data_IF_959799396221
#
_entry.id   IF_959799396221
#
_cell.length_a   1.000
_cell.length_b   1.000
_cell.length_c   1.000
_cell.angle_alpha   90.00
_cell.angle_beta   90.00
_cell.angle_gamma   90.00
#
_symmetry.space_group_name_H-M   'P 1'
#
loop_
_entity.id
_entity.type
_entity.pdbx_description
1 polymer ?
#
# COMPACT_ATOMS: atom_id res chain seq x y z
N UNK A 1 -5.48 7.86 -13.87
CA UNK A 1 -4.21 8.58 -13.27
C UNK A 1 -4.69 8.65 -12.01
N UNK A 2 -3.12 8.05 -11.11
CA UNK A 2 -3.58 7.38 -10.12
C UNK A 2 -3.11 7.94 -8.73
N UNK A 3 -3.85 8.01 -7.30
CA UNK A 3 -3.19 7.74 -6.36
C UNK A 3 -1.78 7.01 -5.96
N UNK A 4 -0.63 7.54 -5.60
CA UNK A 4 -0.09 6.33 -5.53
C UNK A 4 0.56 6.63 -3.71
N UNK A 5 0.59 5.66 -3.00
CA UNK A 5 1.73 6.11 -1.58
C UNK A 5 2.68 4.86 -1.45
N UNK A 6 3.69 6.23 -1.32
CA UNK A 6 4.95 5.20 -1.25
C UNK A 6 6.11 5.25 0.09
N UNK A 7 5.40 4.61 0.90
CA UNK A 7 5.44 4.15 1.92
C UNK A 7 7.22 3.78 2.59
N UNK A 8 8.16 4.93 2.81
CA UNK A 8 9.24 4.89 2.46
C UNK A 8 9.86 4.56 4.15
N UNK A 9 9.40 3.44 4.47
CA UNK A 9 10.19 2.90 5.92
C UNK A 9 11.46 2.92 6.66
N UNK A 10 12.10 3.19 5.34
CA UNK A 10 13.71 3.58 5.78
C UNK A 10 14.64 4.14 4.88
N UNK A 11 14.44 5.41 5.23
CA UNK A 11 15.95 6.43 4.42
C UNK A 11 16.88 6.60 4.78
N UNK A 12 18.18 5.84 4.01
CA UNK A 12 19.30 6.29 4.35
C UNK A 12 19.28 7.87 4.58
N UNK A 13 20.02 8.33 5.45
CA UNK A 13 20.25 9.86 5.07
C UNK A 13 20.90 10.82 3.57
N UNK A 14 20.23 11.48 3.51
CA UNK A 14 20.40 13.18 2.76
C UNK A 14 21.69 12.71 1.87
N UNK A 15 21.24 12.09 0.40
CA UNK A 15 22.16 13.10 -1.10
C UNK A 15 21.56 14.84 -0.47
N UNK A 16 22.84 15.53 -0.33
CA UNK A 16 22.99 16.44 -0.69
C UNK A 16 24.02 17.05 -2.31
N UNK A 17 22.99 17.08 -3.25
CA UNK A 17 23.49 17.08 -4.33
C UNK A 17 23.94 18.44 -4.30
N UNK A 18 25.38 19.04 -4.08
CA UNK A 18 25.75 20.05 -4.83
C UNK A 18 26.22 19.79 -5.96
N UNK A 19 25.47 20.64 -6.72
CA UNK A 19 26.11 20.87 -7.95
C UNK A 19 27.15 21.57 -8.29
N UNK A 20 28.44 20.44 -8.82
CA UNK A 20 29.31 21.37 -9.37
C UNK A 20 29.52 20.61 -10.87
N UNK A 21 29.23 21.82 -11.58
CA UNK A 21 29.05 21.67 -12.81
C UNK A 21 30.73 21.42 -13.64
N UNK A 22 30.90 20.30 -14.07
CA UNK A 22 32.51 19.76 -14.34
C UNK A 22 32.29 19.93 -15.64
N UNK A 23 32.63 21.36 -16.47
CA UNK A 23 33.27 21.74 -17.96
C UNK A 23 34.24 21.29 -17.78
N UNK A 24 35.16 20.18 -18.51
CA UNK A 24 36.59 20.00 -19.24
C UNK A 24 37.43 19.81 -18.37
N UNK A 25 38.44 18.71 -19.42
CA UNK A 25 39.61 18.68 -19.32
C UNK A 25 40.79 18.41 -17.84
N UNK A 26 40.86 16.72 -18.02
CA UNK A 26 41.83 15.89 -17.19
C UNK A 26 43.03 16.97 -17.26
N UNK A 27 43.25 17.41 -15.93
CA UNK A 27 45.04 17.68 -15.52
C UNK A 27 45.22 16.72 -14.29
N UNK A 28 46.35 16.84 -14.60
CA UNK A 28 46.81 15.59 -13.12
C UNK A 28 47.95 16.87 -12.63
N UNK A 29 47.28 17.06 -11.00
CA UNK A 29 47.92 17.99 -9.93
C UNK A 29 49.25 16.89 -9.55
N UNK A 30 50.48 17.60 -9.33
CA UNK A 30 51.79 16.81 -8.95
C UNK A 30 52.10 17.15 -7.37
N UNK A 31 50.71 16.95 -6.61
CA UNK A 31 50.95 16.79 -5.24
C UNK A 31 51.44 15.34 -4.48
N UNK A 32 52.54 15.19 -3.82
CA UNK A 32 52.94 13.80 -4.18
C UNK A 32 52.69 12.80 -2.51
N UNK A 33 51.46 13.06 -2.14
CA UNK A 33 51.05 11.92 -1.25
C UNK A 33 50.44 10.85 -1.66
N UNK A 34 50.51 10.18 -2.16
CA UNK A 34 50.49 8.65 -2.97
C UNK A 34 50.05 7.77 -1.85
N UNK A 35 48.59 8.21 -1.55
CA UNK A 35 47.79 7.67 -0.65
C UNK A 35 46.78 7.01 -1.94
N UNK A 36 46.90 5.49 -2.79
CA UNK A 36 45.84 5.47 -3.20
C UNK A 36 44.27 5.59 -2.58
N UNK A 37 43.75 6.32 -3.46
CA UNK A 37 42.05 6.29 -2.38
C UNK A 37 41.56 4.85 -3.08
N UNK A 38 41.75 3.84 -1.23
CA UNK A 38 41.64 2.92 -1.66
C UNK A 38 39.86 2.41 -1.92
N UNK A 39 39.52 1.66 -3.26
CA UNK A 39 38.53 1.23 -3.73
C UNK A 39 37.04 1.07 -2.75
N UNK A 40 37.54 0.81 -1.30
CA UNK A 40 37.07 1.04 -0.23
C UNK A 40 36.25 1.82 0.34
N UNK A 41 36.71 3.28 -0.35
CA UNK A 41 36.03 5.12 -0.04
C UNK A 41 34.56 4.93 -0.36
N UNK A 42 34.35 4.03 -1.70
CA UNK A 42 33.24 4.25 -2.77
C UNK A 42 31.71 3.74 -1.93
N UNK A 43 31.94 3.37 -0.58
CA UNK A 43 30.80 2.17 -0.20
C UNK A 43 30.91 2.12 1.44
N UNK A 44 31.18 3.41 1.95
CA UNK A 44 30.50 3.28 3.53
C UNK A 44 28.99 3.52 3.26
N UNK A 45 28.02 2.76 2.87
CA UNK A 45 26.72 2.66 2.96
C UNK A 45 26.24 3.00 4.62
N UNK A 46 26.56 4.28 4.66
CA UNK A 46 26.15 4.79 6.15
C UNK A 46 24.54 4.11 6.44
N UNK A 47 25.51 3.04 7.15
CA UNK A 47 24.07 2.21 7.58
C UNK A 47 24.05 2.54 9.09
N UNK A 48 23.94 3.61 9.38
CA UNK A 48 23.97 4.17 10.83
C UNK A 48 22.03 4.38 10.68
N UNK A 49 21.27 3.38 11.66
CA UNK A 49 20.01 3.79 11.94
C UNK A 49 20.02 4.61 12.61
N UNK A 50 19.84 6.08 12.28
CA UNK A 50 19.64 7.50 13.05
C UNK A 50 18.32 7.08 13.73
N UNK A 51 17.57 6.35 13.87
CA UNK A 51 16.59 6.33 14.09
C UNK A 51 16.80 5.45 16.04
N UNK A 52 15.92 5.55 16.47
CA UNK A 52 15.73 4.83 18.15
C UNK A 52 15.50 3.96 17.84
N UNK A 53 15.89 3.25 18.96
CA UNK A 53 15.80 1.62 18.70
C UNK A 53 14.03 1.03 19.62
N UNK A 54 13.16 0.80 19.00
CA UNK A 54 12.18 -0.49 19.73
C UNK A 54 12.34 -1.24 20.72
N UNK A 55 13.26 -0.86 22.06
CA UNK A 55 13.93 -1.46 22.78
C UNK A 55 13.13 -2.51 23.12
N UNK A 56 11.78 -2.14 23.76
CA UNK A 56 11.02 -3.93 23.92
C UNK A 56 11.17 -4.85 22.92
N UNK A 57 10.53 -4.68 21.75
CA UNK A 57 10.40 -5.00 20.54
C UNK A 57 12.14 -6.20 20.03
N UNK A 58 13.11 -4.74 20.56
CA UNK A 58 14.59 -5.77 20.42
C UNK A 58 14.72 -6.89 21.56
N UNK A 59 14.53 -6.55 22.12
CA UNK A 59 14.51 -7.33 23.88
C UNK A 59 13.81 -8.28 23.44
N UNK A 60 12.61 -8.13 23.39
CA UNK A 60 11.92 -9.78 22.95
C UNK A 60 12.00 -10.63 21.55
N UNK A 61 12.66 -10.52 20.15
CA UNK A 61 13.36 -10.76 19.63
C UNK A 61 14.59 -11.21 19.33
N UNK A 62 15.79 -10.52 20.19
CA UNK A 62 16.67 -10.49 20.24
C UNK A 62 17.86 -10.00 19.27
N UNK A 63 16.95 -9.17 18.70
CA UNK A 63 18.20 -7.85 17.85
C UNK A 63 17.55 -6.64 17.98
N UNK A 64 18.39 -5.90 17.16
CA UNK A 64 17.89 -4.14 17.25
C UNK A 64 17.01 -4.36 16.06
N UNK A 65 16.07 -3.49 16.61
CA UNK A 65 14.55 -3.12 15.54
C UNK A 65 14.54 -1.28 15.21
N UNK A 66 14.60 -0.91 14.48
CA UNK A 66 14.73 0.55 13.90
C UNK A 66 13.11 0.81 14.34
N UNK A 67 12.93 1.97 15.29
CA UNK A 67 11.69 2.85 15.17
C UNK A 67 11.23 3.26 13.76
N UNK A 68 10.09 2.83 13.53
CA UNK A 68 9.81 3.24 11.64
C UNK A 68 8.85 4.54 12.46
N UNK A 69 9.73 5.68 12.10
CA UNK A 69 9.18 6.93 12.21
C UNK A 69 7.96 7.18 11.10
N UNK A 70 7.00 7.98 11.04
CA UNK A 70 5.94 8.31 10.46
C UNK A 70 6.28 9.39 9.47
N UNK A 71 7.08 10.18 10.15
CA UNK A 71 7.75 11.38 9.25
C UNK A 71 8.61 11.33 7.99
N UNK A 72 8.75 9.72 7.96
CA UNK A 72 9.46 9.48 6.69
C UNK A 72 8.75 9.25 5.36
N UNK A 73 7.54 8.56 5.76
CA UNK A 73 5.87 8.34 5.19
C UNK A 73 5.75 9.61 3.76
N UNK A 74 6.16 9.07 2.40
CA UNK A 74 5.61 9.82 1.48
C UNK A 74 3.92 9.71 1.06
N UNK A 75 3.75 10.20 0.63
CA UNK A 75 2.09 10.39 0.42
C UNK A 75 2.19 11.30 -1.11
N UNK A 76 1.28 10.45 -1.99
CA UNK A 76 0.89 11.68 -3.23
C UNK A 76 -0.73 11.05 -3.41
N UNK A 77 -1.81 11.68 -3.91
CA UNK A 77 -2.60 11.64 -4.25
C UNK A 77 -3.14 12.77 -5.34
N UNK A 78 -3.34 12.48 -7.03
CA UNK A 78 -3.41 12.87 -7.73
C UNK A 78 -5.11 12.87 -8.76
N UNK A 79 -5.41 14.05 -8.92
CA UNK A 79 -7.17 13.62 -9.67
C UNK A 79 -6.96 12.92 -10.92
N UNK A 80 -6.28 13.74 -11.70
CA UNK A 80 -5.85 13.52 -12.92
C UNK A 80 -7.12 13.84 -14.07
N UNK A 81 -7.55 12.69 -15.04
CA UNK A 81 -8.25 13.47 -15.93
C UNK A 81 -10.16 12.83 -15.30
N UNK A 82 -10.21 13.05 -13.80
CA UNK A 82 -11.50 12.55 -13.18
C UNK A 82 -12.11 13.85 -12.83
N UNK A 83 -13.79 13.82 -12.56
CA UNK A 83 -14.62 15.32 -11.98
C UNK A 83 -14.36 15.54 -10.72
N UNK A 84 -13.96 14.27 -10.15
CA UNK A 84 -13.79 14.43 -8.73
C UNK A 84 -12.75 13.17 -8.19
N UNK A 85 -12.10 13.75 -7.04
CA UNK A 85 -11.04 13.05 -5.93
C UNK A 85 -11.75 12.01 -5.17
N UNK A 86 -12.04 10.49 -5.60
CA UNK A 86 -12.39 9.24 -4.63
C UNK A 86 -11.51 8.97 -3.75
N UNK A 87 -9.84 9.37 -4.37
CA UNK A 87 -8.86 8.26 -3.46
C UNK A 87 -8.99 8.92 -1.89
N UNK A 88 -8.78 8.44 -0.90
CA UNK A 88 -8.16 8.41 0.54
C UNK A 88 -7.14 7.71 1.03
N UNK A 89 -6.00 8.47 1.46
CA UNK A 89 -5.27 8.08 1.63
C UNK A 89 -4.90 8.41 3.04
N UNK A 90 -4.53 7.52 4.21
CA UNK A 90 -4.36 7.11 5.96
C UNK A 90 -3.28 6.87 6.26
N UNK A 91 -2.11 7.19 6.93
CA UNK A 91 -1.31 6.45 7.95
C UNK A 91 -1.20 6.95 9.31
N UNK A 92 -1.49 6.12 10.19
CA UNK A 92 -1.55 6.71 12.30
C UNK A 92 -0.64 5.72 12.59
N UNK A 93 0.06 6.10 13.85
CA UNK A 93 0.79 5.19 15.31
C UNK A 93 -1.13 5.15 15.98
N UNK A 94 -1.67 3.42 15.87
CA UNK A 94 -2.43 2.85 16.38
C UNK A 94 -2.27 2.91 18.26
N UNK A 95 -1.32 2.21 17.97
CA UNK A 95 -0.52 1.87 19.20
C UNK A 95 0.68 2.33 19.26
N UNK A 96 1.96 2.15 20.50
CA UNK A 96 2.68 2.40 20.74
C UNK A 96 3.66 1.19 19.99
N UNK A 97 3.30 0.24 19.56
CA UNK A 97 3.88 -0.85 18.64
C UNK A 97 3.02 -1.08 17.38
N UNK A 98 2.31 -0.50 17.21
CA UNK A 98 1.57 -0.84 16.10
C UNK A 98 1.29 0.41 15.09
N UNK A 99 1.58 0.65 14.04
CA UNK A 99 1.45 1.48 12.73
C UNK A 99 0.32 0.76 11.65
N UNK A 100 -0.41 1.78 11.23
CA UNK A 100 -1.46 1.56 10.35
C UNK A 100 -1.00 2.39 9.06
N UNK A 101 -1.65 1.35 7.56
CA UNK A 101 -1.71 2.31 6.60
C UNK A 101 -2.82 1.65 5.66
N UNK A 102 -3.66 3.10 5.01
CA UNK A 102 -4.80 2.34 4.37
C UNK A 102 -4.93 3.67 2.80
N UNK A 103 -5.25 3.02 2.35
CA UNK A 103 -5.74 3.10 0.35
C UNK A 103 -7.07 2.67 0.34
N UNK A 104 -7.87 3.92 0.24
CA UNK A 104 -9.18 3.55 0.00
C UNK A 104 -9.86 4.03 -1.66
N UNK A 105 -10.05 3.47 -2.74
CA UNK A 105 -9.91 4.07 -3.87
C UNK A 105 -11.51 4.01 -4.44
N UNK A 106 -12.45 4.93 -3.90
CA UNK A 106 -13.73 5.25 -3.75
C UNK A 106 -14.35 5.22 -5.53
N UNK A 107 -15.42 4.65 -5.20
CA UNK A 107 -16.42 4.62 -6.54
C UNK A 107 -17.94 4.62 -5.88
N UNK A 108 -18.70 5.80 -7.61
CA UNK A 108 -19.92 5.85 -7.17
C UNK A 108 -20.17 6.75 -6.28
N UNK A 109 -19.18 7.68 -5.97
CA UNK A 109 -18.98 9.08 -5.42
C UNK A 109 -17.99 8.76 -4.05
N UNK A 110 -17.59 9.59 -3.30
CA UNK A 110 -16.46 9.54 -2.72
C UNK A 110 -16.77 8.52 -1.38
N UNK A 111 -18.33 9.17 -0.96
CA UNK A 111 -18.68 8.88 0.37
C UNK A 111 -18.15 7.73 1.15
N UNK A 112 -18.12 6.61 0.32
CA UNK A 112 -17.59 4.94 0.97
C UNK A 112 -16.07 5.53 1.53
N UNK A 113 -15.80 6.35 0.43
CA UNK A 113 -13.93 6.22 0.83
C UNK A 113 -14.01 7.31 2.01
N UNK A 114 -14.37 8.28 2.30
CA UNK A 114 -14.46 9.03 3.43
C UNK A 114 -15.14 8.75 4.48
N UNK A 115 -15.97 7.21 4.43
CA UNK A 115 -16.77 6.91 5.64
C UNK A 115 -15.18 6.04 5.99
N UNK A 116 -14.70 5.39 5.49
CA UNK A 116 -13.62 4.23 5.53
C UNK A 116 -12.35 5.15 6.29
N UNK A 117 -11.82 6.19 5.29
CA UNK A 117 -10.76 7.57 6.17
C UNK A 117 -10.86 7.33 7.35
N UNK A 118 -12.35 8.08 7.92
CA UNK A 118 -12.44 8.85 8.69
C UNK A 118 -12.83 7.74 10.26
N UNK A 119 -13.19 6.60 9.92
CA UNK A 119 -13.70 4.93 10.87
C UNK A 119 -12.72 3.82 10.89
N UNK A 120 -12.17 3.51 9.91
CA UNK A 120 -11.50 2.16 9.99
C UNK A 120 -10.50 2.40 11.03
N UNK A 121 -9.83 3.78 11.79
CA UNK A 121 -8.68 3.36 13.12
C UNK A 121 -9.61 2.96 13.84
N UNK A 122 -11.08 3.78 14.24
CA UNK A 122 -11.94 3.32 15.31
C UNK A 122 -12.19 1.73 15.12
N UNK A 123 -12.19 1.25 13.98
CA UNK A 123 -12.90 -0.20 14.23
C UNK A 123 -11.83 -1.36 14.41
N UNK A 124 -10.79 -0.74 13.87
CA UNK A 124 -9.35 -1.61 14.03
C UNK A 124 -9.02 -1.23 15.99
N UNK A 125 -9.19 -0.18 16.44
CA UNK A 125 -9.00 -0.10 17.64
C UNK A 125 -10.33 -1.20 18.28
N UNK A 126 -11.11 -0.85 18.36
CA UNK A 126 -12.27 -1.70 18.96
C UNK A 126 -11.91 -3.04 18.71
N UNK A 127 -11.50 -3.58 17.09
CA UNK A 127 -11.38 -5.25 17.08
C UNK A 127 -9.83 -5.36 18.01
N UNK A 128 -8.79 -4.40 18.34
CA UNK A 128 -7.71 -4.53 18.97
C UNK A 128 -8.09 -5.20 20.50
N UNK A 129 -9.23 -4.95 21.02
CA UNK A 129 -9.74 -5.02 22.29
C UNK A 129 -10.00 -6.40 22.61
N UNK A 130 -10.12 -7.39 21.87
CA UNK A 130 -10.87 -8.27 21.46
C UNK A 130 -10.35 -9.76 21.18
N UNK A 131 -9.45 -9.04 20.66
CA UNK A 131 -8.74 -10.40 19.49
C UNK A 131 -6.64 -9.77 19.39
N UNK A 132 -5.95 -10.41 19.30
CA UNK A 132 -4.67 -10.17 19.03
C UNK A 132 -4.09 -10.51 17.45
N UNK A 133 -4.60 -11.43 17.35
CA UNK A 133 -4.14 -11.68 16.07
C UNK A 133 -4.61 -11.02 14.95
N UNK A 134 -3.66 -9.87 14.59
CA UNK A 134 -3.48 -9.22 13.27
C UNK A 134 -4.62 -9.29 12.41
N UNK A 135 -4.41 -10.33 11.67
CA UNK A 135 -5.56 -11.51 10.33
C UNK A 135 -6.80 -11.10 10.59
N UNK A 136 -7.12 -10.92 12.01
CA UNK A 136 -8.62 -11.31 12.33
C UNK A 136 -9.33 -10.17 12.82
N UNK A 137 -8.17 -9.21 13.40
CA UNK A 137 -8.48 -8.16 13.62
C UNK A 137 -9.03 -7.17 12.26
N UNK A 138 -7.73 -7.32 11.35
CA UNK A 138 -8.48 -6.65 10.63
C UNK A 138 -9.39 -7.36 9.54
N UNK A 139 -10.17 -8.39 9.47
CA UNK A 139 -11.55 -9.16 8.82
C UNK A 139 -12.14 -8.64 9.84
N UNK A 140 -12.53 -8.67 11.07
CA UNK A 140 -13.27 -7.89 12.05
C UNK A 140 -13.55 -6.33 11.68
N UNK A 141 -12.42 -5.48 11.35
CA UNK A 141 -12.99 -4.15 11.48
C UNK A 141 -13.10 -4.04 10.17
N UNK A 142 -12.95 -4.51 8.69
CA UNK A 142 -13.50 -4.65 7.68
C UNK A 142 -15.25 -5.21 7.30
N UNK A 143 -15.80 -5.95 8.15
CA UNK A 143 -16.95 -6.58 8.55
C UNK A 143 -17.97 -5.00 9.13
N UNK A 144 -17.14 -5.12 10.29
CA UNK A 144 -17.54 -3.73 10.68
C UNK A 144 -18.06 -2.16 10.50
N UNK A 145 -17.19 -1.89 9.83
CA UNK A 145 -16.80 -0.59 8.93
C UNK A 145 -17.73 -0.99 7.68
N UNK A 146 -18.08 -2.08 6.92
CA UNK A 146 -18.83 -2.33 6.14
C UNK A 146 -20.68 -2.69 6.95
N UNK A 147 -20.91 -2.76 7.38
CA UNK A 147 -21.91 -3.08 8.44
C UNK A 147 -22.45 -1.50 9.17
N UNK A 148 -21.03 -0.96 9.71
CA UNK A 148 -21.73 0.28 10.20
C UNK A 148 -22.02 1.36 9.32
N UNK A 149 -21.46 1.59 7.93
CA UNK A 149 -21.39 2.08 6.78
C UNK A 149 -22.82 1.77 6.52
N UNK A 150 -23.67 0.86 6.41
CA UNK A 150 -25.01 0.65 5.94
C UNK A 150 -25.96 1.53 6.74
N UNK A 151 -25.79 1.55 8.10
CA UNK A 151 -26.67 1.89 9.12
C UNK A 151 -26.76 3.75 9.20
N UNK A 152 -25.30 4.08 8.42
CA UNK A 152 -24.94 5.36 8.73
C UNK A 152 -25.57 6.83 7.53
N UNK A 153 -26.38 5.98 6.70
CA UNK A 153 -26.74 7.05 5.45
C UNK A 153 -27.23 6.11 4.45
N UNK A 154 -28.69 6.47 4.37
CA UNK A 154 -29.86 6.08 3.92
C UNK A 154 -29.90 6.57 2.51
N UNK A 155 -29.08 7.36 1.93
CA UNK A 155 -29.49 7.87 0.66
C UNK A 155 -29.20 6.96 -0.25
N UNK A 156 -29.60 6.90 -1.56
CA UNK A 156 -29.92 6.10 -2.94
C UNK A 156 -28.34 6.41 -3.48
N UNK A 157 -27.84 7.54 -3.22
CA UNK A 157 -26.31 7.85 -3.83
C UNK A 157 -25.15 6.53 -2.77
N UNK A 158 -25.53 6.48 -1.49
CA UNK A 158 -24.94 5.74 -0.93
C UNK A 158 -24.91 4.86 -0.62
N UNK A 159 -25.50 3.81 -1.01
CA UNK A 159 -26.54 2.70 -1.65
C UNK A 159 -25.22 1.90 -2.28
N UNK A 160 -25.13 2.70 -3.72
CA UNK A 160 -24.19 2.24 -4.74
C UNK A 160 -23.05 3.40 -5.00
N UNK A 161 -22.58 3.78 -3.47
CA UNK A 161 -21.46 4.16 -3.59
C UNK A 161 -20.12 2.38 -3.23
N UNK A 162 -19.09 3.28 -3.50
CA UNK A 162 -18.57 1.79 -2.64
C UNK A 162 -16.79 2.48 -2.89
N UNK A 163 -16.15 1.12 -2.11
CA UNK A 163 -14.16 1.56 -2.08
C UNK A 163 -13.59 0.40 -1.81
N UNK A 164 -12.58 0.22 -2.48
CA UNK A 164 -11.54 -0.33 -2.37
C UNK A 164 -11.25 -0.37 -0.71
N UNK A 165 -10.29 -1.20 -0.22
CA UNK A 165 -10.22 -0.98 0.89
C UNK A 165 -8.51 -1.76 1.03
N UNK A 166 -7.15 -1.42 0.90
CA UNK A 166 -6.00 -2.13 1.41
C UNK A 166 -5.13 -1.43 2.69
N UNK A 167 -5.61 -2.25 3.81
CA UNK A 167 -5.04 -1.69 5.16
C UNK A 167 -3.70 -2.81 5.41
N UNK A 168 -3.07 -2.03 5.26
CA UNK A 168 -1.32 -2.71 5.86
C UNK A 168 -0.80 -2.03 7.71
N UNK A 169 -0.94 -3.21 8.19
CA UNK A 169 -0.87 -2.72 10.04
C UNK A 169 1.13 -3.66 10.22
N UNK A 170 1.22 -3.09 10.79
CA UNK A 170 3.22 -2.91 11.19
C UNK A 170 3.20 -2.91 12.67
N UNK A 171 3.52 -4.50 13.12
CA UNK A 171 3.64 -4.38 14.40
C UNK A 171 5.13 -4.56 15.13
N UNK A 172 5.29 -3.94 16.39
CA UNK A 172 6.78 -4.27 17.15
C UNK A 172 8.05 -3.76 16.05
N UNK A 173 7.26 -2.85 13.91
CA UNK A 173 8.37 -3.06 13.50
C UNK A 173 8.84 -4.10 12.67
N UNK A 174 8.07 -5.30 12.76
CA UNK A 174 8.39 -6.32 12.04
C UNK A 174 7.57 -7.46 11.61
N UNK A 175 6.46 -7.30 12.23
CA UNK A 175 4.76 -7.97 11.53
C UNK A 175 4.26 -7.14 10.88
N UNK A 176 4.33 -7.83 9.52
CA UNK A 176 3.65 -6.92 8.36
C UNK A 176 2.12 -7.56 8.04
N UNK A 177 1.12 -7.35 8.38
CA UNK A 177 0.22 -8.30 8.30
C UNK A 177 -0.74 -6.82 7.16
N UNK A 178 -1.47 -7.60 5.82
CA UNK A 178 -2.04 -6.61 5.08
C UNK A 178 -3.49 -7.55 4.87
N UNK A 179 -4.64 -6.87 5.03
CA UNK A 179 -5.90 -7.17 4.75
C UNK A 179 -6.77 -6.27 3.36
N UNK A 180 -7.26 -6.55 2.16
CA UNK A 180 -7.19 -6.08 1.33
C UNK A 180 -8.78 -6.88 0.87
N UNK A 181 -9.84 -5.56 0.06
CA UNK A 181 -10.73 -5.76 -1.18
C UNK A 181 -10.95 -4.82 -2.11
N UNK A 182 -10.92 -5.43 -2.99
CA UNK A 182 -10.99 -4.42 -4.40
C UNK A 182 -9.59 -5.14 -5.49
N UNK A 183 -9.32 -3.98 -6.16
CA UNK A 183 -7.97 -3.80 -6.88
C UNK A 183 -7.06 -2.88 -6.69
N UNK A 184 -7.03 -2.35 -5.32
CA UNK A 184 -5.98 -1.90 -4.85
C UNK A 184 -4.41 -2.44 -4.60
N UNK A 185 -3.34 -2.17 -4.48
CA UNK A 185 -2.54 -3.12 -4.41
C UNK A 185 -1.59 -2.96 -2.90
N UNK A 186 -1.16 -4.18 -2.34
CA UNK A 186 0.33 -3.43 -1.94
C UNK A 186 1.60 -4.32 -2.25
N UNK A 187 2.38 -3.46 -1.74
CA UNK A 187 3.74 -4.27 -2.81
C UNK A 187 4.91 -4.13 -1.57
N UNK A 188 5.84 -5.18 -1.26
CA UNK A 188 7.11 -4.90 -0.59
C UNK A 188 8.08 -5.01 -1.27
N UNK A 189 8.61 -3.58 -1.87
CA UNK A 189 9.95 -3.74 -2.24
C UNK A 189 11.23 -3.84 -1.15
N UNK A 190 12.33 -4.75 -1.80
CA UNK A 190 13.50 -4.87 -0.80
C UNK A 190 14.80 -5.55 -1.74
N UNK A 191 15.78 -5.13 -1.35
CA UNK A 191 16.79 -5.16 -2.14
C UNK A 191 16.40 -5.08 -3.88
N UNK A 192 15.38 -4.06 -4.26
CA UNK A 192 15.61 -3.71 -5.54
C UNK A 192 14.15 -4.57 -6.34
N UNK A 193 13.70 -5.68 -5.28
CA UNK A 193 12.68 -6.74 -5.56
C UNK A 193 10.97 -6.13 -5.67
N UNK A 194 10.47 -6.12 -6.35
CA UNK A 194 9.08 -5.56 -5.84
C UNK A 194 7.99 -7.02 -5.60
N UNK A 195 7.93 -7.25 -4.30
CA UNK A 195 6.90 -8.52 -3.62
C UNK A 195 5.73 -7.92 -3.63
N UNK A 196 4.35 -8.54 -4.72
CA UNK A 196 3.28 -8.37 -4.48
C UNK A 196 2.04 -8.97 -3.06
N UNK A 197 1.95 -7.96 -1.84
CA UNK A 197 1.27 -8.45 -0.99
C UNK A 197 -0.69 -8.88 -1.05
N UNK A 198 -1.12 -8.59 -2.30
CA UNK A 198 -2.78 -8.67 -2.07
C UNK A 198 -2.67 -9.06 -3.74
N UNK A 199 -3.95 -9.81 -3.61
CA UNK A 199 -4.31 -10.67 -5.02
C UNK A 199 -5.88 -9.49 -5.12
N UNK A 200 -5.31 -9.40 -6.87
CA UNK A 200 -7.02 -8.25 -7.33
C UNK A 200 -8.35 -9.36 -7.21
N UNK A 201 -9.20 -8.54 -6.56
CA UNK A 201 -10.45 -8.98 -6.34
C UNK A 201 -11.22 -8.63 -7.89
N UNK A 202 -10.88 -9.74 -9.02
CA UNK A 202 -11.36 -9.64 -10.12
C UNK A 202 -12.61 -10.35 -10.35
N UNK A 203 -13.24 -9.99 -11.32
CA UNK A 203 -14.65 -11.03 -11.85
C UNK A 203 -13.66 -12.42 -12.95
N UNK A 204 -12.79 -12.38 -13.11
CA UNK A 204 -11.96 -13.04 -13.84
C UNK A 204 -11.45 -14.05 -12.94
N UNK A 205 -11.17 -13.51 -11.81
CA UNK A 205 -10.42 -14.79 -10.31
C UNK A 205 -11.79 -15.40 -10.65
N UNK A 206 -11.60 -17.21 -10.48
CA UNK A 206 -12.15 -18.12 -10.39
C UNK A 206 -13.17 -18.60 -9.39
N UNK A 207 -12.70 -18.26 -8.34
CA UNK A 207 -13.14 -18.51 -6.94
C UNK A 207 -13.71 -17.66 -6.93
N UNK A 208 -13.83 -16.01 -7.26
CA UNK A 208 -14.60 -15.10 -6.72
C UNK A 208 -15.72 -15.11 -7.94
N UNK A 209 -15.23 -15.37 -9.34
CA UNK A 209 -16.64 -15.58 -10.48
C UNK A 209 -17.52 -16.27 -9.64
N UNK A 210 -17.22 -17.79 -8.88
CA UNK A 210 -17.73 -18.68 -8.69
C UNK A 210 -18.52 -18.25 -7.15
N UNK A 211 -18.13 -17.29 -6.43
CA UNK A 211 -18.81 -17.16 -5.47
C UNK A 211 -19.99 -15.87 -5.74
N UNK A 212 -19.64 -15.23 -6.69
CA UNK A 212 -20.70 -14.32 -7.71
C UNK A 212 -21.79 -15.51 -8.09
N UNK A 213 -21.90 -16.16 -8.93
CA UNK A 213 -22.61 -17.55 -9.54
C UNK A 213 -23.42 -17.76 -8.42
N UNK A 214 -22.79 -18.29 -7.65
CA UNK A 214 -23.41 -18.95 -7.02
C UNK A 214 -24.60 -17.98 -5.81
N UNK A 215 -24.28 -16.93 -5.90
CA UNK A 215 -25.23 -15.49 -5.24
C UNK A 215 -26.26 -15.23 -5.80
N UNK A 216 -26.13 -16.05 -7.50
CA UNK A 216 -27.61 -15.57 -8.17
C UNK A 216 -27.22 -14.14 -9.01
N UNK A 217 -25.62 -13.87 -8.56
CA UNK A 217 -24.78 -12.64 -9.63
C UNK A 217 -24.42 -13.25 -11.09
N UNK A 218 -23.92 -12.09 -11.55
CA UNK A 218 -23.45 -13.02 -13.42
C UNK A 218 -22.47 -11.74 -13.69
N UNK A 219 -21.53 -12.20 -14.51
CA UNK A 219 -20.31 -11.53 -15.24
C UNK A 219 -20.58 -11.10 -16.30
N UNK A 220 -20.56 -10.11 -16.40
CA UNK A 220 -20.23 -9.63 -18.20
C UNK A 220 -19.65 -8.89 -18.84
N UNK A 221 -19.21 -8.50 -19.83
CA UNK A 221 -17.75 -8.00 -20.58
C UNK A 221 -18.75 -7.15 -21.29
N UNK A 222 -17.84 -5.94 -21.00
CA UNK A 222 -18.64 -4.29 -21.80
C UNK A 222 -17.36 -4.81 -22.98
N UNK A 223 -17.80 -3.67 -23.81
CA UNK A 223 -17.17 -3.05 -25.34
C UNK A 223 -15.72 -3.39 -25.46
N UNK A 224 -14.70 -3.17 -24.35
CA UNK A 224 -13.19 -2.98 -24.01
C UNK A 224 -13.07 -4.48 -23.72
N UNK A 225 -14.03 -5.44 -23.10
CA UNK A 225 -13.72 -6.27 -22.84
C UNK A 225 -13.14 -6.63 -21.38
N UNK A 226 -13.64 -5.46 -20.68
CA UNK A 226 -13.61 -6.09 -18.78
C UNK A 226 -14.45 -6.31 -18.38
N UNK A 227 -14.55 -6.82 -17.29
CA UNK A 227 -15.21 -8.12 -16.87
C UNK A 227 -16.03 -7.14 -15.23
N UNK A 228 -17.36 -7.07 -16.01
CA UNK A 228 -18.14 -6.50 -14.82
C UNK A 228 -19.35 -7.46 -13.30
N UNK A 229 -19.17 -7.39 -12.60
CA UNK A 229 -20.44 -8.08 -11.71
C UNK A 229 -21.44 -7.50 -12.03
N UNK A 230 -22.89 -8.31 -12.29
CA UNK A 230 -23.87 -7.55 -12.78
C UNK A 230 -23.68 -6.16 -13.68
N UNK A 231 -22.81 -6.44 -14.41
CA UNK A 231 -22.74 -5.19 -15.55
C UNK A 231 -22.59 -3.96 -15.22
N UNK A 232 -22.02 -3.67 -13.85
CA UNK A 232 -21.87 -2.32 -13.00
C UNK A 232 -20.56 -2.34 -12.36
N UNK A 233 -20.18 -3.56 -11.59
CA UNK A 233 -18.89 -3.54 -10.88
C UNK A 233 -17.84 -4.11 -11.45
N UNK A 234 -16.32 -3.65 -11.61
CA UNK A 234 -15.58 -3.98 -12.03
C UNK A 234 -14.58 -4.75 -11.29
N UNK A 235 -15.08 -4.95 -9.82
CA UNK A 235 -14.26 -5.84 -8.83
C UNK A 235 -15.18 -6.64 -8.10
N UNK A 236 -14.64 -7.58 -7.05
CA UNK A 236 -15.87 -8.46 -6.82
C UNK A 236 -16.07 -8.71 -4.91
N UNK A 237 -14.91 -7.79 -4.54
CA UNK A 237 -14.80 -7.46 -3.14
C UNK A 237 -15.30 -5.53 -3.12
N UNK A 238 -15.71 -5.33 -1.99
CA UNK A 238 -15.41 -3.77 -1.63
C UNK A 238 -16.16 -3.73 -0.09
N UNK A 239 -15.86 -2.44 0.09
CA UNK A 239 -16.93 -2.10 1.50
C UNK A 239 -17.84 -0.90 0.91
N UNK A 240 -18.95 -0.76 1.21
CA UNK A 240 -20.02 -0.46 0.00
C UNK A 240 -20.63 -0.94 -0.79
N UNK A 241 -21.11 -0.92 -1.68
CA UNK A 241 -22.33 -1.20 -2.94
C UNK A 241 -22.87 -2.12 -2.73
N UNK A 242 -23.94 -1.71 -1.63
CA UNK A 242 -24.87 -2.27 -0.70
C UNK A 242 -25.78 -3.06 -1.37
N UNK A 243 -26.02 -2.59 -2.85
CA UNK A 243 -26.99 -3.17 -3.57
C UNK A 243 -26.09 -4.50 -4.34
N UNK A 244 -25.30 -4.52 -4.18
CA UNK A 244 -24.16 -5.44 -4.97
C UNK A 244 -23.47 -6.87 -3.79
N UNK A 245 -24.32 -6.55 -2.46
CA UNK A 245 -23.90 -7.86 -1.19
C UNK A 245 -24.50 -8.79 -1.79
N UNK A 246 -25.57 -8.69 -1.94
CA UNK A 246 -26.74 -10.19 -2.17
C UNK A 246 -26.34 -11.16 -3.53
N UNK A 247 -25.53 -9.77 -4.60
CA UNK A 247 -24.79 -10.91 -5.40
C UNK A 247 -23.79 -11.41 -5.22
N UNK A 248 -23.35 -11.41 -4.27
CA UNK A 248 -21.56 -11.93 -3.80
C UNK A 248 -20.71 -11.29 -4.05
N UNK A 249 -20.80 -10.04 -3.73
CA UNK A 249 -19.84 -8.76 -3.54
C UNK A 249 -19.60 -9.02 -1.87
N UNK A 250 -18.89 -9.17 -1.42
CA UNK A 250 -18.15 -8.80 0.24
C UNK A 250 -16.96 -8.24 0.47
N UNK A 251 -17.46 -8.05 1.84
CA UNK A 251 -16.52 -6.96 2.58
C UNK A 251 -15.30 -7.72 2.56
N UNK A 252 -15.53 -9.32 3.34
CA UNK A 252 -14.37 -9.85 3.85
C UNK A 252 -13.04 -9.93 3.23
N UNK A 253 -12.35 -9.20 3.50
CA UNK A 253 -10.89 -9.14 3.64
C UNK A 253 -10.23 -10.27 3.21
N UNK A 254 -9.02 -10.29 2.12
CA UNK A 254 -8.00 -11.74 1.80
C UNK A 254 -6.67 -10.71 2.63
N UNK A 255 -6.32 -11.78 3.05
CA UNK A 255 -5.27 -11.06 4.51
C UNK A 255 -3.45 -11.93 3.91
N UNK A 256 -2.79 -11.32 4.09
CA UNK A 256 -1.37 -11.79 4.20
C UNK A 256 -0.72 -11.24 5.41
N UNK A 257 0.01 -12.13 6.11
CA UNK A 257 1.07 -11.96 6.83
C UNK A 257 2.58 -11.94 6.62
N UNK A 258 3.59 -11.40 7.07
CA UNK A 258 4.78 -11.19 6.60
C UNK A 258 5.23 -11.10 8.14
N UNK A 259 6.56 -12.17 8.07
CA UNK A 259 7.56 -11.30 9.33
C UNK A 259 8.77 -10.97 9.20
N UNK A 260 9.16 -9.48 9.91
CA UNK A 260 10.61 -9.12 8.95
C UNK A 260 11.98 -9.97 10.05
N UNK A 261 10.93 -11.07 11.04
CA UNK A 261 12.61 -11.82 11.60
C UNK A 261 13.25 -12.76 10.30
N UNK A 262 12.45 -13.66 9.70
CA UNK A 262 12.83 -14.06 8.61
C UNK A 262 14.16 -13.55 7.58
N UNK A 263 14.02 -11.90 7.83
CA UNK A 263 14.58 -11.03 6.85
C UNK A 263 15.65 -10.20 6.84
N UNK A 264 15.83 -9.97 8.37
CA UNK A 264 17.25 -9.70 9.17
C UNK A 264 17.49 -7.88 8.78
N UNK A 265 17.82 -7.72 9.63
CA UNK A 265 18.10 -5.76 10.43
C UNK A 265 18.77 -5.41 9.18
N UNK A 266 19.33 -5.74 7.92
CA UNK A 266 20.32 -5.57 7.33
C UNK A 266 19.69 -4.65 6.13
N UNK A 267 18.48 -4.84 5.58
CA UNK A 267 17.57 -4.50 4.48
C UNK A 267 16.64 -3.22 4.51
N UNK A 268 17.19 -2.28 3.51
CA UNK A 268 15.86 -1.32 3.52
C UNK A 268 14.46 -2.04 3.42
N UNK A 269 13.86 -1.70 3.54
CA UNK A 269 12.69 -2.47 3.40
C UNK A 269 11.57 -1.13 3.37
N UNK A 270 10.87 -1.35 2.30
CA UNK A 270 10.14 -0.87 1.66
C UNK A 270 8.59 -0.23 1.49
N UNK A 271 7.51 -0.59 1.75
CA UNK A 271 6.35 -1.00 1.71
C UNK A 271 5.39 0.19 0.78
N UNK A 272 4.48 -0.44 0.20
CA UNK A 272 3.89 0.54 -1.13
C UNK A 272 2.75 0.03 -1.25
N UNK A 273 1.59 1.06 -0.94
CA UNK A 273 0.33 0.89 -1.02
C UNK A 273 -0.34 1.96 -2.15
N UNK A 274 -0.55 1.13 -3.29
CA UNK A 274 -0.76 1.75 -4.50
C UNK A 274 -2.55 1.52 -4.46
N UNK A 275 -3.58 2.55 -4.93
CA UNK A 275 -5.11 2.51 -5.75
C UNK A 275 -4.77 1.96 -7.29
N UNK A 276 -5.78 1.62 -7.84
CA UNK A 276 -5.97 1.15 -9.17
C UNK A 276 -6.13 2.23 -9.99
N UNK A 277 -5.06 3.05 -10.41
CA UNK A 277 -5.07 3.56 -11.19
C UNK A 277 -3.70 3.82 -12.30
N UNK A 278 -2.63 3.18 -11.76
CA UNK A 278 -1.09 3.78 -11.96
C UNK A 278 -1.44 2.54 -13.20
N UNK A 279 -1.62 1.43 -13.05
CA UNK A 279 -1.24 0.46 -13.95
C UNK A 279 -2.23 0.20 -14.57
N UNK A 280 -1.41 0.32 -16.13
CA UNK A 280 -1.82 -0.10 -17.52
C UNK A 280 -2.11 -1.62 -17.19
N UNK A 281 -2.72 -2.68 -18.08
CA UNK A 281 -2.50 -3.88 -18.25
C UNK A 281 -1.24 -4.23 -18.43
N UNK A 282 0.19 -4.09 -17.24
CA UNK A 282 1.55 -4.62 -17.35
C UNK A 282 1.41 -6.38 -16.82
N UNK A 283 1.41 -7.43 -17.25
CA UNK A 283 1.56 -8.30 -17.36
C UNK A 283 2.39 -8.53 -16.55
N UNK A 284 2.62 -9.64 -15.91
CA UNK A 284 3.83 -9.87 -14.23
C UNK A 284 5.08 -10.26 -15.47
N UNK A 285 5.60 -9.19 -15.93
CA UNK A 285 7.05 -8.65 -15.96
C UNK A 285 7.58 -8.26 -15.23
N UNK A 286 9.01 -9.35 -14.48
CA UNK A 286 9.85 -8.80 -13.36
C UNK A 286 10.28 -7.71 -13.58
N UNK A 287 9.95 -6.17 -13.46
CA UNK A 287 10.02 -5.17 -13.26
C UNK A 287 10.65 -4.90 -11.78
N UNK A 288 12.51 -4.52 -12.50
CA UNK A 288 13.16 -4.17 -11.23
C UNK A 288 12.91 -2.67 -11.34
N UNK A 289 12.07 -2.15 -10.05
CA UNK A 289 11.82 -0.83 -10.00
C UNK A 289 13.02 -0.11 -9.15
N UNK A 290 14.21 0.51 -9.91
CA UNK A 290 14.65 1.29 -9.59
C UNK A 290 14.05 2.36 -8.73
N UNK A 291 14.47 2.77 -7.99
CA UNK A 291 13.94 3.75 -7.02
C UNK A 291 14.10 5.19 -6.83
N UNK A 292 15.57 4.87 -7.65
CA UNK A 292 16.27 6.37 -7.50
C UNK A 292 15.88 7.52 -8.93
N UNK A 293 15.14 6.92 -10.11
CA UNK A 293 15.01 7.64 -11.18
C UNK A 293 13.90 7.66 -11.74
N UNK A 294 12.91 7.08 -11.53
CA UNK A 294 11.90 6.73 -13.04
C UNK A 294 10.37 7.64 -12.37
N UNK A 295 10.30 8.11 -11.43
CA UNK A 295 8.86 8.76 -10.97
C UNK A 295 8.56 10.11 -11.85
N UNK A 296 9.47 10.49 -12.89
CA UNK A 296 9.58 11.70 -13.35
C UNK A 296 9.53 11.79 -14.87
N UNK A 297 8.73 10.59 -15.53
CA UNK A 297 9.48 10.79 -16.88
C UNK A 297 8.01 9.82 -17.89
N UNK A 298 6.85 9.66 -16.82
CA UNK A 298 5.45 9.16 -17.99
C UNK A 298 5.14 10.40 -18.46
N UNK A 299 5.58 11.70 -18.58
CA UNK A 299 5.07 13.02 -19.63
C UNK A 299 5.36 12.55 -21.18
N UNK A 300 4.22 11.98 -21.67
CA UNK A 300 4.42 11.92 -23.05
C UNK A 300 4.22 10.35 -23.52
N UNK A 301 2.70 10.05 -23.82
CA UNK A 301 2.00 10.63 -25.47
C UNK A 301 0.92 10.78 -25.62
N UNK A 302 0.44 11.46 -26.38
CA UNK A 302 -0.64 11.72 -27.42
C UNK A 302 -1.47 10.18 -27.36
#
# INVERSE_FOLDING_TARGET
>A
MSSTVLLNLLRCGGCRVGVRQASSSVRFDSDGSGRPVTWDSFGIWDNRIEEPILLPSSIRYGKPIPQVSLSRVGSASVLGLRNQNEDRLRFARIHDNLLYFAVFDGHGGPHAADYCYTFMEKFIRGALEEEDDLEKVLKKAFLDADKCSSVSSSSASFLTAGTTATVAMLRDGIELVVGSVGDSRAMLCRKGRANKLTKDHTPDRKDERHRIQRFGGFVTWNSVGQANVNGRLAMTRSIGDFHLKSSGVIAEPDTQRLTALQYGSEDNSTIIIVPLGAWGKHQSSTIVYSMSRNFVSSGRWA
#
